data_IF_421472628039
#
_entry.id   IF_421472628039
#
_cell.length_a   1.000
_cell.length_b   1.000
_cell.length_c   1.000
_cell.angle_alpha   90.00
_cell.angle_beta   90.00
_cell.angle_gamma   90.00
#
_symmetry.space_group_name_H-M   'P 1'
#
loop_
_entity.id
_entity.type
_entity.pdbx_description
1 polymer ?
#
# COMPACT_ATOMS: atom_id res chain seq x y z
N UNK A 1 17.01 -11.07 1.72
CA UNK A 1 18.09 -11.58 1.33
C UNK A 1 18.09 -13.29 0.75
N UNK A 2 17.63 -13.48 -0.16
CA UNK A 2 17.10 -14.99 -0.82
C UNK A 2 18.17 -15.91 -0.12
N UNK A 3 17.99 -16.95 0.69
CA UNK A 3 18.83 -17.71 1.34
C UNK A 3 19.40 -18.89 0.24
N UNK A 4 20.58 -18.92 -0.21
CA UNK A 4 20.70 -19.38 -0.98
C UNK A 4 20.82 -20.82 -0.84
N UNK A 5 20.85 -21.19 0.24
CA UNK A 5 21.53 -22.94 1.21
C UNK A 5 19.97 -23.52 1.30
N UNK A 6 18.86 -22.91 1.07
CA UNK A 6 17.43 -23.21 1.55
C UNK A 6 16.88 -23.77 0.36
N UNK A 7 17.74 -23.80 -0.67
CA UNK A 7 16.72 -24.44 -2.09
C UNK A 7 17.51 -25.51 -2.60
N UNK A 8 18.55 -25.62 -2.23
CA UNK A 8 19.02 -27.41 -2.53
C UNK A 8 18.41 -28.50 -2.24
N UNK A 9 17.33 -28.42 -1.90
CA UNK A 9 16.55 -29.83 -1.45
C UNK A 9 14.82 -29.48 -1.70
N UNK A 10 14.89 -28.18 -2.59
CA UNK A 10 13.52 -27.98 -2.47
C UNK A 10 12.73 -28.10 -3.95
N UNK A 11 11.80 -28.51 -4.43
CA UNK A 11 11.26 -28.43 -5.51
C UNK A 11 11.08 -27.12 -6.07
N UNK A 12 11.43 -26.71 -7.42
CA UNK A 12 10.47 -25.71 -7.93
C UNK A 12 9.45 -24.91 -8.06
N UNK A 13 8.61 -25.82 -7.78
CA UNK A 13 7.11 -25.74 -7.16
C UNK A 13 7.01 -24.94 -5.99
N UNK A 14 7.62 -25.78 -4.83
CA UNK A 14 8.06 -25.53 -3.57
C UNK A 14 8.95 -24.06 -3.48
N UNK A 15 10.09 -23.59 -4.40
CA UNK A 15 10.75 -22.74 -4.09
C UNK A 15 9.19 -21.36 -4.45
N UNK A 16 8.70 -21.68 -5.91
CA UNK A 16 7.85 -20.19 -6.16
C UNK A 16 6.27 -20.65 -5.05
N UNK A 17 6.35 -21.53 -4.14
CA UNK A 17 5.04 -21.68 -3.28
C UNK A 17 5.83 -20.58 -2.43
N UNK A 18 6.66 -20.44 -1.97
CA UNK A 18 7.74 -20.07 -0.78
C UNK A 18 7.56 -18.68 -1.39
N UNK A 19 7.95 -18.18 -2.66
CA UNK A 19 8.38 -16.82 -3.46
C UNK A 19 6.70 -16.18 -3.00
N UNK A 20 5.66 -16.72 -3.73
CA UNK A 20 4.72 -16.03 -3.92
C UNK A 20 3.96 -15.86 -2.70
N UNK A 21 4.32 -16.48 -1.52
CA UNK A 21 4.37 -16.10 -0.08
C UNK A 21 4.70 -15.20 0.49
N UNK A 22 5.97 -14.78 0.27
CA UNK A 22 7.01 -13.88 1.21
C UNK A 22 6.22 -12.73 0.14
N UNK A 23 6.20 -12.75 -1.50
CA UNK A 23 5.13 -11.66 -1.87
C UNK A 23 4.06 -11.18 -1.62
N UNK A 24 3.26 -12.17 -1.06
CA UNK A 24 1.74 -11.72 -0.49
C UNK A 24 2.07 -11.16 1.09
N UNK A 25 3.21 -11.21 1.68
CA UNK A 25 3.01 -11.19 2.86
C UNK A 25 3.80 -9.10 2.87
N UNK A 26 4.04 -9.02 1.76
CA UNK A 26 5.10 -8.23 1.66
C UNK A 26 4.19 -7.33 1.23
N UNK A 27 3.36 -7.15 0.32
CA UNK A 27 1.95 -6.54 -0.23
C UNK A 27 1.02 -6.11 0.64
N UNK A 28 1.05 -7.31 1.69
CA UNK A 28 0.30 -7.31 3.11
C UNK A 28 1.05 -5.72 3.81
N UNK A 29 2.39 -6.03 4.36
CA UNK A 29 2.80 -4.90 4.88
C UNK A 29 2.67 -3.46 4.62
N UNK A 30 3.32 -3.56 2.93
CA UNK A 30 3.34 -2.04 2.12
C UNK A 30 1.32 -1.71 2.19
N UNK A 31 0.98 -2.20 1.88
CA UNK A 31 -0.63 -1.77 1.93
C UNK A 31 -0.78 -0.90 3.47
N UNK A 32 -0.74 -2.09 4.29
CA UNK A 32 -0.84 -1.28 5.87
C UNK A 32 0.04 -0.17 6.01
N UNK A 33 1.00 -0.25 5.62
CA UNK A 33 1.93 1.05 6.06
C UNK A 33 1.24 2.40 4.73
N UNK A 34 0.84 1.87 3.81
CA UNK A 34 0.19 3.15 2.79
C UNK A 34 -1.24 3.46 3.77
N UNK A 35 -2.12 3.08 4.43
CA UNK A 35 -3.11 2.66 5.06
C UNK A 35 -2.83 3.97 6.83
N UNK A 36 -2.06 3.54 6.82
CA UNK A 36 -1.20 4.15 8.01
C UNK A 36 -0.83 5.91 7.70
N UNK A 37 0.01 6.03 6.37
CA UNK A 37 0.18 7.45 5.90
C UNK A 37 -0.59 8.14 5.12
N UNK A 38 -2.07 7.30 5.13
CA UNK A 38 -3.14 7.97 4.53
C UNK A 38 -3.99 8.51 5.82
N UNK A 39 -4.23 7.86 6.79
CA UNK A 39 -4.67 8.51 7.84
C UNK A 39 -3.84 9.28 8.51
N UNK A 40 -2.54 9.45 9.10
CA UNK A 40 -1.69 10.39 9.00
C UNK A 40 -1.82 11.75 8.16
N UNK A 41 -1.61 11.83 6.97
CA UNK A 41 -1.94 12.67 6.07
C UNK A 41 -3.03 13.26 6.31
N UNK A 42 -4.04 12.53 6.42
CA UNK A 42 -5.68 12.99 6.51
C UNK A 42 -5.77 13.98 8.10
N UNK A 43 -5.36 13.06 9.33
CA UNK A 43 -5.02 13.95 10.43
C UNK A 43 -4.40 14.91 10.65
N UNK A 44 -3.35 15.13 10.02
CA UNK A 44 -2.61 16.34 9.71
C UNK A 44 -2.97 17.63 9.03
N UNK A 45 -3.83 17.05 7.91
CA UNK A 45 -4.81 18.10 7.12
C UNK A 45 -6.47 18.50 7.97
N UNK A 46 -6.63 18.17 8.50
CA UNK A 46 -7.39 18.49 9.47
C UNK A 46 -7.39 19.25 10.75
N UNK A 47 -6.39 18.80 11.32
CA UNK A 47 -5.45 19.61 12.15
C UNK A 47 -5.31 21.07 11.57
N UNK A 48 -4.67 21.23 10.32
CA UNK A 48 -4.47 22.15 9.75
C UNK A 48 -5.92 22.91 9.41
N UNK A 49 -6.85 22.48 8.91
CA UNK A 49 -8.16 23.10 8.88
C UNK A 49 -8.47 23.76 9.90
N UNK A 50 -8.28 23.17 10.97
CA UNK A 50 -8.62 23.19 12.42
C UNK A 50 -7.97 24.03 13.24
N UNK A 51 -7.10 24.87 13.06
CA UNK A 51 -5.66 25.36 13.48
C UNK A 51 -5.50 27.21 12.56
N UNK A 52 -6.54 27.12 11.76
CA UNK A 52 -6.35 28.14 10.49
C UNK A 52 -7.88 28.69 11.46
N UNK A 53 -7.56 29.98 12.37
CA UNK A 53 -8.51 30.87 13.29
C UNK A 53 -9.33 31.82 11.71
N UNK A 54 -10.59 31.40 12.06
CA UNK A 54 -11.79 32.87 11.17
C UNK A 54 -11.00 33.73 10.60
N UNK A 55 -9.85 33.57 10.00
CA UNK A 55 -9.42 35.06 8.92
C UNK A 55 -10.52 35.70 8.62
N UNK A 56 -11.11 36.76 9.05
CA UNK A 56 -12.54 37.52 8.75
C UNK A 56 -11.66 38.05 7.56
N UNK A 57 -12.88 38.12 6.23
CA UNK A 57 -12.33 38.23 5.10
C UNK A 57 -12.42 40.17 5.10
N UNK A 58 -12.20 40.86 6.14
CA UNK A 58 -12.43 42.49 6.25
C UNK A 58 -11.23 43.13 6.61
N UNK A 59 -10.56 41.95 6.88
CA UNK A 59 -9.26 42.94 7.66
C UNK A 59 -7.27 42.65 6.60
N UNK A 60 -7.57 41.73 5.35
CA UNK A 60 -6.48 41.54 5.40
C UNK A 60 -5.95 41.57 3.92
N UNK A 61 -5.72 42.65 3.22
CA UNK A 61 -4.98 42.48 1.83
C UNK A 61 -4.53 41.66 0.86
N UNK A 62 -5.16 40.12 0.82
CA UNK A 62 -4.09 39.13 0.35
C UNK A 62 -5.32 37.78 -0.51
N UNK A 63 -5.05 38.73 -1.40
CA UNK A 63 -5.88 37.71 -2.45
C UNK A 63 -4.87 36.58 -2.71
N UNK A 64 -3.50 37.04 -2.84
CA UNK A 64 -2.25 35.98 -3.45
C UNK A 64 -2.77 35.14 -1.73
N UNK A 65 -2.89 35.42 -0.82
CA UNK A 65 -2.61 34.28 0.55
C UNK A 65 -3.63 33.52 0.32
N UNK A 66 -4.80 33.49 -0.45
CA UNK A 66 -6.39 32.76 -0.44
C UNK A 66 -6.19 31.91 -1.96
N UNK A 67 -5.68 32.44 -2.76
CA UNK A 67 -5.15 31.62 -3.65
C UNK A 67 -3.85 30.89 -3.75
N UNK A 68 -2.75 31.16 -2.93
CA UNK A 68 -2.30 30.07 -2.50
C UNK A 68 -2.56 29.06 -1.51
N UNK A 69 -3.62 29.37 -0.56
CA UNK A 69 -3.93 28.40 0.22
C UNK A 69 -4.75 27.46 -0.48
N UNK A 70 -5.93 27.95 -1.62
CA UNK A 70 -6.80 27.08 -2.50
C UNK A 70 -5.80 26.01 -3.05
N UNK A 71 -4.92 26.37 -3.69
CA UNK A 71 -4.47 25.84 -4.32
C UNK A 71 -3.45 24.68 -3.73
N UNK A 72 -2.81 24.82 -2.37
CA UNK A 72 -2.21 24.13 -1.35
C UNK A 72 -3.53 22.62 -1.32
N UNK A 73 -4.82 23.20 -0.57
CA UNK A 73 -5.26 22.35 -0.51
C UNK A 73 -6.39 21.67 -1.28
N UNK A 74 -6.22 22.17 -2.69
CA UNK A 74 -6.36 21.36 -3.80
C UNK A 74 -5.61 20.23 -3.68
N UNK A 75 -3.80 20.58 -3.74
CA UNK A 75 -3.10 19.27 -4.08
C UNK A 75 -2.96 18.69 -2.76
N UNK A 76 -2.98 18.98 -1.64
CA UNK A 76 -3.02 17.87 -0.75
C UNK A 76 -4.26 17.09 -0.87
N UNK A 77 -5.67 17.60 -0.85
CA UNK A 77 -6.27 16.76 -1.21
C UNK A 77 -6.41 15.77 -2.23
N UNK A 78 -5.71 16.25 -3.98
CA UNK A 78 -5.42 15.08 -5.26
C UNK A 78 -4.70 14.06 -4.80
N UNK A 79 -2.95 14.58 -3.78
CA UNK A 79 -2.09 13.83 -3.50
C UNK A 79 -2.97 12.66 -2.33
N UNK A 80 -3.60 12.93 -1.44
CA UNK A 80 -4.43 11.79 -0.70
C UNK A 80 -5.23 10.98 -1.66
N UNK A 81 -6.10 11.30 -2.14
CA UNK A 81 -6.78 10.33 -3.13
C UNK A 81 -5.67 9.61 -4.38
N UNK A 82 -4.97 9.82 -5.05
CA UNK A 82 -4.16 9.41 -5.57
C UNK A 82 -3.69 8.29 -5.09
N UNK A 83 -2.70 8.32 -3.43
CA UNK A 83 -2.39 7.29 -3.05
C UNK A 83 -4.07 6.28 -2.29
N UNK A 84 -5.23 6.80 -1.93
CA UNK A 84 -6.15 5.57 -1.79
C UNK A 84 -6.26 5.12 -3.15
N UNK A 85 -6.07 5.49 -4.61
CA UNK A 85 -6.65 4.52 -5.73
C UNK A 85 -5.05 3.76 -5.78
N UNK A 86 -3.82 3.80 -4.97
CA UNK A 86 -2.58 2.45 -5.29
C UNK A 86 -3.24 1.89 -4.43
N UNK A 87 -4.15 1.92 -3.20
CA UNK A 87 -4.17 0.87 -2.38
C UNK A 87 -5.11 -0.05 -2.99
N UNK A 88 -6.23 0.37 -3.89
CA UNK A 88 -6.76 -0.37 -4.87
C UNK A 88 -6.12 -1.30 -5.50
N UNK A 89 -4.57 -0.74 -6.29
CA UNK A 89 -3.92 -2.14 -7.13
C UNK A 89 -3.06 -2.90 -5.93
N UNK A 90 -2.65 -2.55 -4.89
CA UNK A 90 -2.14 -3.02 -3.68
C UNK A 90 -2.98 -4.87 -3.39
N UNK A 91 -4.42 -3.89 -3.10
CA UNK A 91 -5.76 -4.90 -2.90
C UNK A 91 -5.84 -6.05 -4.21
N UNK A 92 -5.27 -5.53 -5.45
CA UNK A 92 -5.79 -6.61 -6.38
C UNK A 92 -4.26 -7.52 -6.41
N UNK A 93 -3.12 -7.05 -6.10
CA UNK A 93 -2.10 -7.20 -6.44
C UNK A 93 -1.78 -8.68 -5.09
N UNK A 94 -2.47 -8.37 -3.57
CA UNK A 94 -2.22 -8.83 -2.91
C UNK A 94 -3.13 -10.07 -2.91
N UNK A 95 -4.15 -10.43 -3.55
CA UNK A 95 -5.11 -11.07 -4.31
C UNK A 95 -4.40 -12.37 -4.99
N UNK A 96 -3.87 -11.59 -5.70
CA UNK A 96 -3.30 -12.61 -7.16
C UNK A 96 -2.30 -13.41 -6.23
N UNK A 97 -0.90 -12.20 -6.01
CA UNK A 97 -0.32 -13.50 -5.12
C UNK A 97 -0.63 -14.37 -4.31
N UNK A 98 -1.73 -14.28 -3.10
CA UNK A 98 -2.24 -15.13 -2.55
C UNK A 98 -2.76 -16.36 -3.53
N UNK A 99 -3.65 -16.34 -4.61
CA UNK A 99 -4.04 -17.54 -5.26
C UNK A 99 -3.05 -18.41 -6.16
N UNK A 100 -1.69 -17.47 -6.56
CA UNK A 100 -0.72 -18.05 -6.81
C UNK A 100 0.29 -18.78 -5.81
N UNK A 101 0.40 -18.44 -4.61
CA UNK A 101 0.77 -19.26 -3.50
C UNK A 101 0.05 -20.65 -3.79
N UNK A 102 -1.52 -20.19 -3.33
CA UNK A 102 -2.70 -21.70 -3.34
C UNK A 102 -2.08 -22.65 -4.27
N UNK A 103 -2.40 -21.91 -5.75
CA UNK A 103 -1.54 -22.88 -6.65
C UNK A 103 -0.49 -23.74 -6.13
N UNK A 104 0.79 -23.25 -6.33
CA UNK A 104 1.77 -23.82 -6.22
C UNK A 104 1.98 -24.90 -4.78
N UNK A 105 1.13 -24.36 -3.28
CA UNK A 105 1.29 -25.41 -2.44
C UNK A 105 0.10 -26.59 -2.94
N UNK A 106 -0.63 -26.65 -3.51
CA UNK A 106 -1.43 -27.56 -4.51
C UNK A 106 -0.70 -28.44 -5.01
N UNK A 107 0.21 -27.55 -5.63
CA UNK A 107 0.91 -28.58 -7.21
C UNK A 107 2.26 -29.70 -5.76
N UNK A 108 2.79 -28.65 -5.18
CA UNK A 108 3.83 -29.08 -4.35
C UNK A 108 3.06 -30.28 -3.75
N UNK A 109 1.91 -30.45 -3.06
CA UNK A 109 1.26 -31.92 -1.96
C UNK A 109 1.17 -32.57 -3.33
N UNK A 110 0.71 -32.26 -4.53
CA UNK A 110 0.45 -33.15 -5.42
C UNK A 110 2.14 -34.12 -5.88
N UNK A 111 2.42 -33.34 -6.02
CA UNK A 111 4.23 -33.85 -6.24
C UNK A 111 4.71 -34.83 -5.40
N UNK A 112 4.09 -34.51 -4.02
CA UNK A 112 4.96 -35.39 -3.19
C UNK A 112 3.89 -36.57 -2.88
N UNK A 113 2.91 -36.82 -3.20
CA UNK A 113 2.01 -37.74 -3.43
C UNK A 113 2.56 -38.66 -4.62
N UNK A 114 2.74 -38.61 -5.97
CA UNK A 114 3.32 -39.07 -6.46
C UNK A 114 4.62 -39.62 -6.49
N UNK A 115 5.32 -39.10 -5.63
CA UNK A 115 7.14 -39.43 -5.40
C UNK A 115 7.23 -40.37 -4.01
N UNK A 116 5.93 -40.41 -3.37
CA UNK A 116 5.75 -41.32 -2.31
C UNK A 116 5.61 -42.66 -2.89
#
# INVERSE_FOLDING_TARGET
MISFFSNWFKTDTEIKRDDYLELYRRLQNSKSELDRRITEAENDYSSYLSSMPFLSIQKLPSKEFYQAKESLEAKASQYIQREKNKRSDLTIAENRAYNRYLHYKNLAIREAEKNK
#
